data_IF_309018931627
#
_entry.id   IF_309018931627
#
_cell.length_a   1.000
_cell.length_b   1.000
_cell.length_c   1.000
_cell.angle_alpha   90.00
_cell.angle_beta   90.00
_cell.angle_gamma   90.00
#
_symmetry.space_group_name_H-M   'P 1'
#
loop_
_entity.id
_entity.type
_entity.pdbx_description
1 polymer ?
#
# COMPACT_ATOMS: atom_id res chain seq x y z
N UNK A 1 -1.04 -7.17 19.77
CA UNK A 1 -1.96 -5.73 19.84
C UNK A 1 -0.78 -5.62 18.22
N UNK A 2 -0.61 -5.26 17.44
CA UNK A 2 0.50 -4.88 15.93
C UNK A 2 1.43 -3.79 16.84
N UNK A 3 2.35 -4.32 16.32
CA UNK A 3 3.92 -3.26 17.19
C UNK A 3 3.65 -1.92 16.77
N UNK A 4 3.75 -1.63 15.86
CA UNK A 4 3.28 -0.26 14.82
C UNK A 4 2.40 0.27 15.46
N UNK A 5 1.32 -0.16 15.85
CA UNK A 5 -0.18 0.32 16.51
C UNK A 5 0.18 0.83 17.82
N UNK A 6 0.74 0.01 18.78
CA UNK A 6 1.67 0.54 20.04
C UNK A 6 2.52 1.60 19.91
N UNK A 7 3.51 1.49 18.91
CA UNK A 7 4.38 2.51 18.47
C UNK A 7 3.27 3.70 18.59
N UNK A 8 2.49 3.91 17.63
CA UNK A 8 1.90 5.15 17.40
C UNK A 8 0.95 5.65 18.28
N UNK A 9 0.95 4.84 19.21
CA UNK A 9 -0.30 5.54 20.57
C UNK A 9 0.75 6.14 21.56
N UNK A 10 2.10 5.20 21.97
CA UNK A 10 2.74 5.69 22.61
C UNK A 10 3.48 6.97 22.27
N UNK A 11 4.34 7.03 21.43
CA UNK A 11 5.30 7.46 20.61
C UNK A 11 5.04 8.84 19.52
N UNK A 12 4.10 7.94 18.13
CA UNK A 12 4.19 9.28 17.65
C UNK A 12 2.87 9.84 17.33
N UNK A 13 2.07 9.47 18.03
CA UNK A 13 0.75 10.38 18.22
C UNK A 13 1.03 11.58 19.34
N UNK A 14 1.75 11.64 20.36
CA UNK A 14 2.18 12.58 20.94
C UNK A 14 3.24 13.41 20.85
N UNK A 15 3.88 12.97 19.48
CA UNK A 15 4.93 13.69 19.26
C UNK A 15 4.81 14.62 18.19
N UNK A 16 3.81 14.32 17.14
CA UNK A 16 3.10 14.56 16.08
C UNK A 16 2.18 16.04 16.74
N UNK A 17 1.51 15.96 18.27
CA UNK A 17 0.58 16.81 18.85
C UNK A 17 1.69 17.53 19.19
N UNK A 18 2.94 17.37 19.73
CA UNK A 18 3.89 18.47 20.04
C UNK A 18 4.37 19.16 19.07
N UNK A 19 4.79 18.37 18.07
CA UNK A 19 5.16 19.36 16.62
C UNK A 19 4.20 20.01 16.24
N UNK A 20 3.58 19.56 15.45
CA UNK A 20 2.19 20.68 15.33
C UNK A 20 1.33 21.71 16.09
N UNK A 21 1.42 21.50 17.02
CA UNK A 21 0.45 21.96 17.99
C UNK A 21 -0.80 21.93 17.76
N UNK A 22 -1.42 20.83 17.91
CA UNK A 22 -2.48 20.60 17.58
C UNK A 22 -3.48 20.72 19.31
N UNK A 23 -4.90 21.14 19.04
CA UNK A 23 -5.70 21.40 20.19
C UNK A 23 -6.15 20.29 20.71
N UNK A 24 -6.37 19.22 20.02
CA UNK A 24 -7.17 18.27 20.43
C UNK A 24 -6.52 17.03 19.98
N UNK A 25 -6.34 15.31 20.82
CA UNK A 25 -5.86 14.48 20.40
C UNK A 25 -6.87 13.97 19.15
N UNK A 26 -7.97 14.65 19.07
CA UNK A 26 -8.49 14.04 17.17
C UNK A 26 -8.50 14.58 15.87
N UNK A 27 -7.65 15.63 16.37
CA UNK A 27 -6.71 16.44 15.52
C UNK A 27 -5.49 15.54 14.65
N UNK A 28 -5.10 14.92 15.49
CA UNK A 28 -3.28 14.05 15.39
C UNK A 28 -3.75 13.25 14.16
N UNK A 29 -3.20 13.28 12.63
CA UNK A 29 -3.12 12.50 11.51
C UNK A 29 -2.85 11.11 12.11
N UNK A 30 -3.83 10.42 11.74
CA UNK A 30 -3.58 8.65 12.15
C UNK A 30 -3.90 8.13 10.61
N UNK A 31 -3.69 6.99 10.26
CA UNK A 31 -3.82 5.80 9.44
C UNK A 31 -5.44 5.58 9.18
N UNK A 32 -5.53 5.60 8.03
CA UNK A 32 -7.07 5.17 7.49
C UNK A 32 -7.60 3.50 6.98
N UNK A 33 -6.50 3.64 6.03
CA UNK A 33 -6.78 2.37 5.12
C UNK A 33 -5.18 1.83 4.64
N UNK A 34 -4.96 0.84 4.06
CA UNK A 34 -4.05 0.86 2.74
C UNK A 34 -4.33 0.05 1.68
N UNK A 35 -4.66 0.78 0.77
CA UNK A 35 -4.85 -0.29 -0.29
C UNK A 35 -3.83 -0.94 -1.55
N UNK A 36 -3.90 -1.77 -1.39
CA UNK A 36 -2.74 -2.60 -2.74
C UNK A 36 -3.61 -3.15 -3.77
N UNK A 37 -3.09 -2.24 -5.08
CA UNK A 37 -4.01 -2.61 -6.17
C UNK A 37 -2.93 -2.94 -6.84
N UNK A 38 -2.99 -4.56 -7.86
CA UNK A 38 -2.26 -4.59 -8.99
C UNK A 38 -3.00 -4.59 -10.49
N UNK A 39 -2.59 -3.40 -11.21
CA UNK A 39 -3.08 -3.68 -12.45
C UNK A 39 -2.59 -4.55 -13.44
N UNK A 40 -3.58 -5.43 -14.60
CA UNK A 40 -2.88 -6.78 -15.10
C UNK A 40 -3.69 -6.52 -16.59
N UNK A 41 -3.17 -5.98 -17.21
CA UNK A 41 -2.92 -5.94 -18.52
C UNK A 41 -3.04 -7.46 -19.71
N UNK A 42 -3.02 -8.38 -19.14
CA UNK A 42 -2.75 -9.71 -19.50
C UNK A 42 -4.47 -10.15 -19.35
N UNK A 43 -5.30 -9.66 -18.20
CA UNK A 43 -6.79 -10.18 -18.13
C UNK A 43 -7.43 -9.44 -19.30
N UNK A 44 -6.98 -9.25 -20.35
CA UNK A 44 -7.95 -8.23 -21.24
C UNK A 44 -7.96 -9.77 -22.25
N UNK A 45 -7.06 -10.66 -22.17
CA UNK A 45 -6.95 -11.29 -23.05
C UNK A 45 -7.18 -12.59 -22.19
N UNK A 46 -6.69 -13.02 -21.14
CA UNK A 46 -7.35 -14.32 -20.42
C UNK A 46 -7.46 -13.76 -18.92
N UNK A 47 -8.51 -13.75 -18.80
CA UNK A 47 -9.14 -13.54 -17.56
C UNK A 47 -8.58 -14.57 -16.30
N UNK A 48 -8.52 -15.72 -16.81
CA UNK A 48 -7.96 -16.48 -15.60
C UNK A 48 -6.69 -16.54 -15.06
N UNK A 49 -5.88 -15.02 -15.57
CA UNK A 49 -4.56 -14.59 -15.04
C UNK A 49 -4.77 -14.06 -13.51
N UNK A 50 -6.11 -13.37 -13.65
CA UNK A 50 -6.46 -12.71 -12.06
C UNK A 50 -6.81 -13.79 -11.44
N UNK A 51 -6.76 -15.00 -11.14
CA UNK A 51 -7.11 -15.91 -10.25
C UNK A 51 -5.64 -16.36 -9.58
N UNK A 52 -4.51 -16.16 -10.49
CA UNK A 52 -3.34 -15.74 -9.93
C UNK A 52 -3.15 -14.78 -9.55
N UNK A 53 -3.39 -13.82 -9.56
CA UNK A 53 -2.90 -12.14 -8.56
C UNK A 53 -3.78 -12.32 -7.59
N UNK A 54 -5.10 -12.45 -7.79
CA UNK A 54 -5.71 -12.58 -6.06
C UNK A 54 -5.25 -13.94 -5.32
N UNK A 55 -4.84 -14.41 -5.46
CA UNK A 55 -4.15 -15.68 -4.92
C UNK A 55 -2.75 -14.81 -3.99
N UNK A 56 -1.91 -14.28 -4.90
CA UNK A 56 -0.81 -13.77 -4.45
C UNK A 56 -1.38 -12.55 -3.63
N UNK A 57 -1.93 -11.50 -3.92
CA UNK A 57 -2.66 -10.31 -2.93
C UNK A 57 -2.99 -11.06 -1.58
N UNK A 58 -3.68 -12.07 -2.10
CA UNK A 58 -4.78 -12.85 -0.49
C UNK A 58 -3.32 -13.42 0.23
N UNK A 59 -2.63 -13.90 -0.18
CA UNK A 59 -1.25 -14.60 0.52
C UNK A 59 -0.63 -13.23 1.13
N UNK A 60 -0.11 -12.39 0.73
CA UNK A 60 0.44 -10.87 0.73
C UNK A 60 -0.67 -10.42 2.05
N UNK A 61 -1.72 -9.96 2.03
CA UNK A 61 -2.38 -9.39 3.02
C UNK A 61 -2.99 -9.94 3.79
N UNK A 62 -3.43 -11.49 3.77
CA UNK A 62 -3.70 -12.11 4.57
C UNK A 62 -5.25 -12.09 4.35
N UNK A 63 -6.10 -11.29 3.49
CA UNK A 63 -7.40 -11.00 3.21
C UNK A 63 -7.72 -11.00 2.02
N UNK A 64 -9.28 -11.57 1.41
CA UNK A 64 -9.46 -12.16 0.39
C UNK A 64 -9.12 -10.58 -0.81
N UNK A 65 -8.80 -10.95 -1.91
CA UNK A 65 -8.62 -9.40 -2.76
C UNK A 65 -9.74 -9.20 -4.27
N UNK A 66 -10.13 -8.58 -3.84
CA UNK A 66 -11.44 -7.94 -5.05
C UNK A 66 -11.18 -7.62 -6.35
N UNK A 67 -11.43 -8.51 -7.20
CA UNK A 67 -11.03 -8.26 -9.09
C UNK A 67 -12.14 -6.79 -9.31
N UNK A 68 -11.34 -6.15 -9.96
CA UNK A 68 -12.31 -4.24 -10.18
C UNK A 68 -11.72 -4.55 -11.83
N UNK A 69 -12.87 -3.89 -12.27
CA UNK A 69 -13.35 -3.91 -13.48
C UNK A 69 -13.44 -2.79 -13.81
N UNK A 70 -12.97 -2.71 -15.35
CA UNK A 70 -13.48 -1.20 -15.94
C UNK A 70 -14.71 -0.93 -16.21
N UNK A 71 -14.31 0.98 -15.75
CA UNK A 71 -15.52 1.41 -15.69
C UNK A 71 -15.94 2.13 -17.33
N UNK A 72 -14.90 2.64 -17.90
CA UNK A 72 -15.65 2.86 -19.36
C UNK A 72 -14.96 1.99 -20.23
N UNK A 73 -16.02 2.21 -21.64
CA UNK A 73 -15.13 1.27 -22.46
C UNK A 73 -14.06 2.26 -22.87
N UNK A 74 -12.63 2.10 -23.60
CA UNK A 74 -11.72 2.56 -24.53
C UNK A 74 -11.15 1.95 -25.39
N UNK A 75 -11.51 1.88 -26.74
CA UNK A 75 -10.70 1.64 -27.69
C UNK A 75 -9.47 0.87 -27.76
N UNK A 76 -8.40 2.42 -27.78
CA UNK A 76 -7.11 2.48 -28.06
C UNK A 76 -6.54 1.23 -26.96
N UNK A 77 -6.99 1.38 -25.74
CA UNK A 77 -6.56 0.18 -24.79
C UNK A 77 -7.23 -1.52 -25.00
N UNK A 78 -8.03 -1.60 -26.09
CA UNK A 78 -8.59 -2.55 -26.37
C UNK A 78 -9.64 -3.27 -25.06
N UNK A 79 -10.27 -2.30 -23.93
CA UNK A 79 -10.72 -2.44 -23.30
C UNK A 79 -12.34 -1.66 -23.20
N UNK A 80 -13.11 -3.06 -23.07
CA UNK A 80 -14.60 -2.82 -22.60
C UNK A 80 -15.08 -2.46 -21.09
N UNK A 81 -16.22 -1.61 -21.08
CA UNK A 81 -16.86 -1.57 -19.91
C UNK A 81 -17.38 -2.89 -19.21
N UNK A 82 -17.23 -3.18 -17.92
CA UNK A 82 -17.13 -4.15 -16.94
C UNK A 82 -15.96 -5.47 -17.29
N UNK A 83 -15.28 -5.20 -17.95
CA UNK A 83 -13.58 -6.11 -18.44
C UNK A 83 -12.98 -6.20 -16.84
N UNK A 84 -12.82 -7.57 -16.59
CA UNK A 84 -11.26 -7.65 -15.31
C UNK A 84 -10.44 -7.14 -15.71
N UNK A 85 -10.36 -6.06 -14.97
CA UNK A 85 -8.47 -5.52 -15.15
C UNK A 85 -7.38 -5.49 -14.58
N UNK A 86 -7.88 -5.98 -13.47
CA UNK A 86 -6.97 -5.69 -11.99
C UNK A 86 -7.72 -6.85 -10.80
N UNK A 87 -7.12 -6.45 -9.63
CA UNK A 87 -7.45 -6.86 -8.21
C UNK A 87 -6.85 -5.77 -7.14
N UNK A 88 -7.71 -5.36 -6.02
CA UNK A 88 -6.97 -4.66 -5.20
C UNK A 88 -7.54 -5.45 -3.44
N UNK A 89 -7.03 -5.02 -2.56
CA UNK A 89 -7.34 -5.44 -1.31
C UNK A 89 -7.23 -3.80 -0.81
N UNK A 90 -8.26 -3.68 -0.03
CA UNK A 90 -8.06 -2.84 1.32
C UNK A 90 -7.75 -3.25 2.35
N UNK A 91 -6.91 -2.98 3.20
CA UNK A 91 -6.62 -3.07 4.63
C UNK A 91 -7.41 -2.07 5.82
N UNK A 92 -7.72 -2.25 6.73
CA UNK A 92 -7.86 -1.66 8.01
C UNK A 92 -7.60 -2.33 8.72
N UNK A 93 -7.33 -1.43 10.29
CA UNK A 93 -7.56 -1.91 11.76
C UNK A 93 -6.25 -2.42 11.72
N UNK A 94 -6.56 -3.45 12.59
CA UNK A 94 -4.92 -4.71 12.66
C UNK A 94 -3.97 -5.06 11.61
N UNK A 95 -4.87 -5.43 10.97
CA UNK A 95 -4.56 -5.91 9.18
C UNK A 95 -3.54 -4.62 8.40
N UNK A 96 -4.19 -3.28 8.82
CA UNK A 96 -3.37 -2.65 8.12
C UNK A 96 -1.99 -2.39 8.98
N UNK A 97 -2.24 -2.19 10.04
CA UNK A 97 -0.67 -1.89 10.99
C UNK A 97 0.21 -3.05 10.94
N UNK A 98 -0.02 -4.43 10.73
CA UNK A 98 0.26 -5.49 10.51
C UNK A 98 1.25 -5.79 9.43
N UNK A 99 0.80 -5.40 8.03
CA UNK A 99 1.02 -5.47 6.48
C UNK A 99 1.64 -3.94 6.50
N UNK A 100 1.72 -2.65 7.31
CA UNK A 100 2.57 -1.45 7.34
C UNK A 100 3.87 -1.96 7.87
N UNK A 101 3.95 -2.68 8.81
CA UNK A 101 4.97 -3.40 9.64
C UNK A 101 6.20 -4.50 8.92
N UNK A 102 5.26 -5.04 8.08
CA UNK A 102 5.69 -6.32 7.06
C UNK A 102 6.69 -5.76 5.95
N UNK A 103 6.25 -4.47 5.50
CA UNK A 103 6.11 -3.54 4.24
C UNK A 103 7.30 -2.88 4.80
N UNK A 104 7.64 -2.26 5.37
CA UNK A 104 8.08 -1.31 6.05
C UNK A 104 10.11 -2.26 6.82
N UNK A 105 9.60 -3.18 7.59
CA UNK A 105 10.74 -3.61 7.99
C UNK A 105 11.13 -5.26 7.22
N UNK A 106 10.36 -5.80 6.51
CA UNK A 106 11.11 -6.88 5.46
C UNK A 106 10.81 -6.98 4.60
N UNK A 107 9.38 -6.40 3.66
CA UNK A 107 9.56 -5.79 2.24
C UNK A 107 10.19 -5.31 1.39
N UNK A 108 10.65 -3.67 2.08
CA UNK A 108 11.11 -2.97 1.38
C UNK A 108 12.53 -2.97 1.13
N UNK A 109 13.29 -3.62 2.56
CA UNK A 109 14.46 -4.33 2.39
C UNK A 109 14.86 -5.18 1.37
N UNK A 110 14.03 -5.78 1.10
CA UNK A 110 14.67 -6.71 0.19
C UNK A 110 14.18 -6.07 -1.33
N UNK A 111 13.85 -5.47 -1.69
CA UNK A 111 14.01 -4.44 -2.88
C UNK A 111 15.34 -4.50 -3.34
N UNK A 112 15.53 -4.95 -4.65
CA UNK A 112 17.06 -4.39 -5.67
C UNK A 112 17.58 -3.44 -5.59
N UNK A 113 18.58 -3.14 -5.11
CA UNK A 113 19.15 -1.67 -5.14
C UNK A 113 18.20 -0.65 -4.44
N UNK A 114 18.01 -1.39 -3.30
CA UNK A 114 16.89 -0.46 -2.59
C UNK A 114 17.90 1.51 -1.74
N UNK A 115 17.23 2.32 -1.99
CA UNK A 115 17.79 3.54 -1.65
C UNK A 115 17.30 4.66 -1.05
N UNK A 116 15.83 3.87 -0.56
CA UNK A 116 14.80 4.38 0.29
C UNK A 116 13.40 4.78 -0.52
N UNK A 117 12.24 4.88 -0.16
CA UNK A 117 10.78 5.59 -1.04
C UNK A 117 11.28 7.03 -1.05
N UNK A 118 10.01 7.15 -1.90
CA UNK A 118 10.23 8.58 -2.66
C UNK A 118 9.91 9.50 -1.58
N UNK A 119 10.55 10.65 -1.00
CA UNK A 119 9.63 11.60 -0.54
C UNK A 119 8.22 12.43 -0.90
N UNK A 120 8.32 12.60 -1.74
CA UNK A 120 7.56 13.48 -2.81
C UNK A 120 6.24 12.69 -3.64
N UNK A 121 6.08 11.64 -3.47
CA UNK A 121 4.91 10.59 -3.90
C UNK A 121 3.50 10.80 -2.78
N UNK A 122 3.10 12.21 -2.30
CA UNK A 122 2.09 12.49 -1.96
C UNK A 122 1.18 13.27 -2.89
N UNK A 123 -0.35 13.27 -2.24
CA UNK A 123 -1.26 13.61 -3.34
C UNK A 123 -1.59 14.68 -2.97
N UNK A 124 -1.09 16.12 -1.92
CA UNK A 124 -1.28 17.18 -1.58
C UNK A 124 -2.74 17.09 -0.15
N UNK A 125 -2.86 15.98 0.12
CA UNK A 125 -3.31 16.02 1.18
C UNK A 125 -3.15 14.85 2.36
N UNK A 126 -1.69 14.47 2.01
CA UNK A 126 -1.10 13.67 2.91
C UNK A 126 -1.37 11.93 2.79
N UNK A 127 -1.76 11.59 1.78
CA UNK A 127 -2.02 10.20 1.21
C UNK A 127 -0.73 9.48 0.64
N UNK A 128 -0.11 8.90 0.35
CA UNK A 128 0.87 8.43 -0.10
C UNK A 128 0.70 7.31 -0.69
N UNK A 129 1.36 7.63 -1.96
CA UNK A 129 1.48 6.62 -3.08
C UNK A 129 2.96 5.72 -3.17
N UNK A 130 3.15 4.51 -3.31
CA UNK A 130 4.57 3.57 -3.46
C UNK A 130 4.39 2.65 -4.70
N UNK A 131 4.54 2.15 -5.83
CA UNK A 131 5.19 1.61 -6.76
C UNK A 131 6.07 0.90 -6.35
N UNK A 132 5.57 -0.48 -6.13
CA UNK A 132 6.57 -1.96 -6.13
C UNK A 132 6.61 -2.60 -7.66
N UNK A 133 8.21 -3.07 -8.03
CA UNK A 133 7.82 -3.45 -9.24
C UNK A 133 8.07 -5.33 -9.12
N UNK A 134 8.18 -5.49 -7.87
CA UNK A 134 8.13 -7.14 -7.84
C UNK A 134 8.07 -7.63 -6.88
N UNK A 135 6.85 -8.69 -6.54
CA UNK A 135 5.75 -9.23 -5.51
C UNK A 135 6.72 -9.84 -4.70
N UNK A 136 7.74 -10.89 -5.23
CA UNK A 136 8.60 -11.54 -4.67
C UNK A 136 9.42 -10.65 -3.37
N UNK A 137 8.99 -9.40 -3.22
CA UNK A 137 10.24 -9.01 -2.17
C UNK A 137 9.63 -9.35 -0.95
N UNK A 138 7.69 -9.93 -0.95
CA UNK A 138 7.23 -10.21 0.08
C UNK A 138 7.80 -11.81 0.68
N UNK A 139 8.15 -11.91 2.20
CA UNK A 139 8.29 -13.32 2.09
C UNK A 139 7.05 -14.47 1.94
N UNK A 140 6.13 -13.98 1.91
CA UNK A 140 4.76 -15.33 1.30
C UNK A 140 4.75 -15.48 0.37
N UNK A 141 5.32 -15.36 -0.50
CA UNK A 141 5.33 -15.21 -2.36
C UNK A 141 6.77 -16.05 -2.24
N UNK A 142 6.55 -17.19 -2.82
CA UNK A 142 8.02 -18.35 -3.18
C UNK A 142 7.94 -18.15 -5.01
N UNK A 143 8.77 -17.79 -4.98
CA UNK A 143 9.34 -18.00 -6.58
C UNK A 143 9.14 -18.94 -7.54
N UNK A 144 8.93 -19.80 -7.06
CA UNK A 144 8.69 -21.22 -7.76
C UNK A 144 7.04 -21.58 -7.70
N UNK A 145 6.28 -20.66 -7.11
CA UNK A 145 4.86 -20.78 -7.07
C UNK A 145 3.94 -19.84 -8.06
N UNK A 146 5.06 -18.35 -8.25
CA UNK A 146 4.20 -17.56 -9.35
C UNK A 146 4.69 -17.39 -10.73
N UNK A 147 3.59 -17.78 -11.43
CA UNK A 147 3.35 -17.69 -13.02
C UNK A 147 4.43 -16.50 -13.36
N UNK A 148 4.01 -15.38 -13.11
CA UNK A 148 4.71 -14.06 -13.33
C UNK A 148 4.74 -13.31 -12.56
N UNK A 149 6.29 -12.69 -12.42
CA UNK A 149 6.46 -11.27 -11.90
C UNK A 149 5.48 -10.08 -12.25
N UNK A 150 5.12 -9.50 -11.32
CA UNK A 150 3.98 -8.47 -11.12
C UNK A 150 4.76 -7.23 -10.20
N UNK A 151 4.39 -6.18 -10.44
CA UNK A 151 4.27 -5.17 -9.83
C UNK A 151 3.20 -4.58 -9.06
N UNK A 152 2.91 -3.96 -8.59
CA UNK A 152 1.69 -3.58 -7.50
C UNK A 152 2.10 -2.09 -6.83
N UNK A 153 1.05 -1.30 -6.79
CA UNK A 153 0.87 -0.04 -6.29
C UNK A 153 0.06 -0.29 -4.71
N UNK A 154 0.72 0.62 -3.71
CA UNK A 154 0.28 0.72 -2.19
C UNK A 154 0.28 1.77 -2.17
N UNK A 155 -0.95 2.19 -1.74
CA UNK A 155 -1.47 3.44 -1.37
C UNK A 155 -1.64 3.22 0.21
N UNK A 156 -1.51 4.42 0.59
CA UNK A 156 -1.36 4.95 2.21
C UNK A 156 -2.20 5.77 2.47
N UNK A 157 -2.94 5.72 3.14
CA UNK A 157 -4.30 7.14 3.46
C UNK A 157 -4.38 7.03 4.58
N UNK A 158 -4.19 8.28 4.79
CA UNK A 158 -4.11 9.21 6.29
C UNK A 158 -5.05 10.37 6.79
N UNK A 159 -5.43 10.23 7.73
CA UNK A 159 -6.23 11.52 8.13
C UNK A 159 -5.73 13.18 7.98
N UNK A 160 -4.81 12.88 8.03
CA UNK A 160 -3.65 14.42 7.70
C UNK A 160 -4.25 15.28 7.01
N UNK A 161 -4.00 16.92 6.98
CA UNK A 161 -4.61 17.72 5.79
C UNK A 161 -3.34 17.92 4.52
N UNK A 162 -2.61 17.63 5.46
CA UNK A 162 -1.29 18.24 4.45
C UNK A 162 -0.26 17.42 4.47
N UNK A 163 0.68 17.17 3.25
CA UNK A 163 1.79 16.47 3.05
C UNK A 163 2.70 16.19 3.74
N UNK A 164 2.65 17.65 4.95
CA UNK A 164 3.96 17.53 5.98
C UNK A 164 3.53 16.72 7.25
N UNK A 165 2.55 17.10 7.27
CA UNK A 165 1.61 15.93 8.61
C UNK A 165 1.71 14.17 8.02
N UNK A 166 1.68 14.16 6.93
CA UNK A 166 1.55 12.85 5.98
C UNK A 166 2.86 12.36 6.57
N UNK A 167 3.76 13.01 5.78
CA UNK A 167 5.44 12.96 5.69
C UNK A 167 5.87 12.01 7.21
N UNK A 168 5.73 12.94 7.92
CA UNK A 168 6.04 12.97 9.57
C UNK A 168 5.82 12.07 9.96
N UNK A 169 4.02 11.65 9.93
CA UNK A 169 3.71 10.47 10.55
C UNK A 169 4.20 9.26 9.77
N UNK A 170 4.82 9.13 8.36
CA UNK A 170 4.99 8.40 8.41
C UNK A 170 6.25 7.92 7.93
N UNK A 171 7.21 8.79 8.43
CA UNK A 171 8.59 8.72 9.09
C UNK A 171 8.96 8.26 10.46
N UNK A 172 8.01 9.10 11.46
CA UNK A 172 8.08 8.31 12.87
C UNK A 172 7.76 6.82 12.66
N UNK A 173 7.03 6.84 12.08
CA UNK A 173 6.05 5.16 12.05
C UNK A 173 7.51 3.85 11.55
N UNK A 174 8.61 4.84 10.58
CA UNK A 174 9.82 4.08 10.46
C UNK A 174 9.62 4.01 8.86
N UNK A 175 9.08 4.29 8.24
CA UNK A 175 9.22 4.45 6.11
C UNK A 175 10.37 5.20 6.09
N UNK A 176 11.56 4.24 5.36
CA UNK A 176 12.74 4.34 5.01
C UNK A 176 12.57 5.93 4.03
N UNK A 177 12.42 6.76 3.94
CA UNK A 177 12.29 8.22 3.00
C UNK A 177 14.12 7.75 1.97
N UNK A 178 14.15 7.79 1.06
CA UNK A 178 15.41 8.46 0.24
C UNK A 178 15.63 10.14 1.09
N UNK A 179 16.93 10.10 1.08
CA UNK A 179 17.55 11.04 1.90
C UNK A 179 17.95 12.11 0.63
#
# INVERSE_FOLDING_TARGET
>A
MPTLKTKYQEEVAPALMSKFGYKSPMQIPRLDKIIVNVGCSEARVNAKVLDAVVADLSRITGQHAVITKAKKSVANFKVREGMPIGAKVTLRQDKMWEFLDRLFNIALPRVRDFRGISADSFDGRGNYALGLKEQIIFPEIEFDQIDKIRGMDIIIVTTAKTDEEGRELLSQLGAPFAK
#
